data_IF_956746620792
#
_entry.id   IF_956746620792
#
_cell.length_a   1.000
_cell.length_b   1.000
_cell.length_c   1.000
_cell.angle_alpha   90.00
_cell.angle_beta   90.00
_cell.angle_gamma   90.00
#
_symmetry.space_group_name_H-M   'P 1'
#
loop_
_entity.id
_entity.type
_entity.pdbx_description
1 polymer ?
#
# COMPACT_ATOMS: atom_id res chain seq x y z
N UNK A 1 51.07 24.81 -7.43
CA UNK A 1 50.61 23.88 -6.40
C UNK A 1 50.43 22.19 -7.05
N UNK A 2 50.51 21.48 -6.05
CA UNK A 2 49.85 19.85 -6.99
C UNK A 2 48.44 19.89 -7.43
N UNK A 3 47.99 19.57 -8.71
CA UNK A 3 46.80 19.14 -8.83
C UNK A 3 45.85 18.33 -8.07
N UNK A 4 45.43 18.66 -6.92
CA UNK A 4 44.54 17.77 -6.63
C UNK A 4 42.88 18.17 -7.12
N UNK A 5 42.29 16.51 -7.40
CA UNK A 5 41.02 16.89 -7.78
C UNK A 5 40.01 15.93 -6.67
N UNK A 6 38.90 16.19 -7.31
CA UNK A 6 38.03 14.88 -6.74
C UNK A 6 37.05 14.55 -7.87
N UNK A 7 37.52 13.13 -7.92
CA UNK A 7 36.79 12.89 -8.87
C UNK A 7 35.33 12.20 -8.99
N UNK A 8 34.87 11.81 -8.02
CA UNK A 8 33.49 12.02 -7.51
C UNK A 8 32.43 13.46 -7.58
N UNK A 9 33.28 14.44 -8.28
CA UNK A 9 32.43 15.90 -8.30
C UNK A 9 31.48 16.11 -9.45
N UNK A 10 30.51 17.29 -8.60
CA UNK A 10 29.24 17.53 -9.31
C UNK A 10 30.13 18.90 -9.76
N UNK A 11 30.86 19.75 -9.32
CA UNK A 11 31.31 20.91 -9.93
C UNK A 11 32.95 20.82 -10.25
N UNK A 12 33.25 22.11 -11.29
CA UNK A 12 34.06 21.47 -12.18
C UNK A 12 35.84 22.32 -11.23
N UNK A 13 35.60 22.40 -10.29
CA UNK A 13 36.71 23.16 -9.36
C UNK A 13 36.53 23.43 -8.19
N UNK A 14 37.72 23.12 -7.34
CA UNK A 14 37.77 23.52 -5.80
C UNK A 14 37.28 25.05 -5.48
N UNK A 15 36.17 25.50 -5.13
CA UNK A 15 36.27 27.23 -5.07
C UNK A 15 36.87 27.82 -3.88
N UNK A 16 37.88 28.42 -3.93
CA UNK A 16 39.07 29.47 -3.45
C UNK A 16 40.38 28.92 -3.27
N UNK A 17 40.40 28.12 -4.28
CA UNK A 17 42.18 26.89 -4.36
C UNK A 17 42.80 28.08 -4.48
N UNK A 18 42.95 29.52 -5.34
CA UNK A 18 43.83 29.87 -5.69
C UNK A 18 43.45 31.47 -4.91
N UNK A 19 42.55 31.48 -3.77
CA UNK A 19 42.62 32.74 -3.01
C UNK A 19 43.23 33.01 -1.87
N UNK A 20 43.45 31.44 -0.97
CA UNK A 20 44.22 31.43 0.03
C UNK A 20 45.80 31.66 0.07
N UNK A 21 46.24 32.20 1.03
CA UNK A 21 47.73 32.07 1.43
C UNK A 21 48.82 31.12 1.72
N UNK A 22 49.82 30.26 1.12
CA UNK A 22 50.07 29.16 1.22
C UNK A 22 51.33 30.14 2.79
N UNK A 23 51.50 28.85 3.66
CA UNK A 23 52.37 28.72 4.38
C UNK A 23 53.93 28.37 4.00
N UNK A 24 55.20 28.71 4.26
CA UNK A 24 56.33 28.85 3.93
C UNK A 24 57.27 28.57 5.03
N UNK A 25 57.66 27.50 5.50
CA UNK A 25 58.87 27.24 6.21
C UNK A 25 60.57 27.48 5.90
N UNK A 26 61.25 27.82 6.94
CA UNK A 26 62.94 28.52 6.42
C UNK A 26 63.25 26.74 6.47
N UNK A 27 63.12 25.47 6.45
CA UNK A 27 63.46 23.93 5.62
C UNK A 27 62.58 23.73 4.33
N UNK A 28 61.88 24.24 3.87
CA UNK A 28 61.34 24.68 2.38
C UNK A 28 60.05 23.72 2.52
N UNK A 29 59.57 23.16 3.70
CA UNK A 29 58.59 22.72 4.04
C UNK A 29 57.50 23.28 3.57
N UNK A 30 56.05 23.24 3.19
CA UNK A 30 54.79 24.16 2.66
C UNK A 30 53.50 23.43 3.07
N UNK A 31 53.23 24.56 3.94
CA UNK A 31 51.43 24.17 4.35
C UNK A 31 50.53 24.78 3.70
N UNK A 32 49.61 24.32 3.13
CA UNK A 32 48.56 25.05 2.72
C UNK A 32 47.26 24.44 3.41
N UNK A 33 46.42 25.23 3.61
CA UNK A 33 44.83 24.96 4.00
C UNK A 33 44.30 26.17 3.51
N UNK A 34 42.79 25.63 3.21
CA UNK A 34 41.98 26.55 2.49
C UNK A 34 40.33 26.26 2.92
N UNK A 35 39.50 27.02 3.15
CA UNK A 35 37.91 26.38 3.34
C UNK A 35 37.84 26.23 1.95
N UNK A 36 37.00 24.96 1.39
CA UNK A 36 36.28 25.06 0.30
C UNK A 36 35.25 24.35 0.30
N UNK A 37 33.55 24.54 -0.62
CA UNK A 37 32.75 23.70 -0.38
C UNK A 37 32.92 22.62 -1.15
N UNK A 38 32.87 21.41 -0.81
CA UNK A 38 32.98 20.12 -1.65
C UNK A 38 31.78 19.37 -1.91
N UNK A 39 31.50 18.99 -3.07
CA UNK A 39 30.17 18.29 -3.92
C UNK A 39 30.22 17.36 -4.48
N UNK A 40 30.16 15.75 -3.93
CA UNK A 40 30.77 14.40 -4.48
C UNK A 40 29.25 14.12 -4.72
N UNK A 41 29.55 13.20 -5.50
CA UNK A 41 28.32 12.28 -5.72
C UNK A 41 28.14 11.05 -4.85
N UNK A 42 26.99 10.76 -4.32
CA UNK A 42 26.93 9.52 -3.22
C UNK A 42 25.82 8.47 -3.91
N UNK A 43 26.20 7.57 -3.58
CA UNK A 43 24.70 6.34 -3.54
C UNK A 43 24.50 6.10 -2.13
N UNK A 44 22.92 6.75 -2.03
CA UNK A 44 21.94 6.75 -0.90
C UNK A 44 21.36 5.61 -1.00
N UNK A 45 21.47 4.61 0.24
CA UNK A 45 20.88 3.85 0.50
C UNK A 45 19.25 4.02 1.29
N UNK A 46 18.41 4.00 0.60
CA UNK A 46 17.28 4.42 1.96
C UNK A 46 16.47 3.32 1.86
N UNK A 47 16.74 2.16 1.69
CA UNK A 47 15.73 0.98 2.28
C UNK A 47 15.26 1.13 3.73
N UNK A 48 15.64 1.55 5.21
CA UNK A 48 15.22 1.80 6.45
C UNK A 48 15.00 3.13 6.40
N UNK A 49 14.60 3.83 5.96
CA UNK A 49 14.32 5.52 5.74
C UNK A 49 13.06 4.79 6.70
N UNK A 50 12.95 6.13 7.70
CA UNK A 50 13.51 7.22 7.93
C UNK A 50 15.23 6.99 9.30
N UNK A 51 15.22 5.63 9.30
CA UNK A 51 16.32 5.31 10.40
C UNK A 51 17.76 4.96 9.34
N UNK A 52 17.69 5.52 8.35
CA UNK A 52 18.94 5.51 7.48
C UNK A 52 19.91 6.01 7.99
N UNK A 53 21.34 5.02 7.52
CA UNK A 53 22.81 5.35 7.66
C UNK A 53 23.65 5.59 6.39
N UNK A 54 23.95 6.65 5.98
CA UNK A 54 24.64 6.43 4.66
C UNK A 54 26.19 6.89 4.98
N UNK A 55 27.09 6.18 3.73
CA UNK A 55 28.33 6.30 3.69
C UNK A 55 28.75 6.58 2.02
N UNK A 56 28.79 7.84 2.72
CA UNK A 56 29.68 8.69 1.07
C UNK A 56 30.68 8.54 0.90
N UNK A 57 31.23 8.18 -0.30
CA UNK A 57 32.95 8.28 -0.65
C UNK A 57 32.88 9.74 -1.09
N UNK A 58 34.76 9.98 -1.03
CA UNK A 58 34.69 11.08 -1.68
C UNK A 58 36.30 10.95 -2.36
N UNK A 59 36.51 10.62 -3.42
CA UNK A 59 38.06 10.24 -3.92
C UNK A 59 39.04 11.19 -4.37
N UNK A 60 39.53 11.79 -3.97
CA UNK A 60 41.04 12.43 -3.95
C UNK A 60 42.28 12.55 -4.52
N UNK A 61 42.63 12.62 -5.41
CA UNK A 61 43.66 12.03 -6.27
C UNK A 61 44.68 13.26 -7.15
N UNK A 62 45.64 13.25 -7.84
CA UNK A 62 45.81 13.97 -9.14
C UNK A 62 45.22 13.74 -10.39
N UNK A 63 44.62 14.71 -11.12
CA UNK A 63 44.59 14.15 -12.42
C UNK A 63 45.83 13.77 -13.36
N UNK A 64 46.56 14.74 -13.60
CA UNK A 64 47.80 14.87 -14.43
C UNK A 64 48.89 14.28 -13.86
N UNK A 65 49.72 13.85 -12.83
CA UNK A 65 50.55 13.55 -11.98
C UNK A 65 50.34 11.68 -11.95
N UNK A 66 51.49 10.96 -12.09
CA UNK A 66 50.83 9.20 -11.43
C UNK A 66 51.76 9.03 -10.40
N UNK A 67 52.11 7.90 -9.81
CA UNK A 67 52.35 7.74 -8.26
C UNK A 67 54.15 7.52 -8.66
N UNK A 68 54.60 7.88 -9.74
CA UNK A 68 56.10 8.34 -9.82
C UNK A 68 56.62 9.59 -9.93
N UNK A 69 56.07 10.48 -9.72
CA UNK A 69 55.78 11.88 -9.70
C UNK A 69 55.45 12.28 -8.77
N UNK A 70 53.98 11.73 -8.83
CA UNK A 70 53.55 12.51 -6.84
C UNK A 70 52.92 11.66 -5.84
N UNK A 71 53.18 11.25 -5.25
CA UNK A 71 52.44 9.98 -3.75
C UNK A 71 51.71 10.85 -2.89
N UNK A 72 50.29 10.62 -3.31
CA UNK A 72 49.46 10.99 -2.22
C UNK A 72 49.34 10.47 -1.03
N UNK A 73 49.52 10.66 0.27
CA UNK A 73 49.13 10.34 1.87
C UNK A 73 48.45 11.13 2.48
N UNK A 74 47.43 9.93 3.53
CA UNK A 74 47.08 11.19 4.74
C UNK A 74 47.94 11.37 5.92
N UNK A 75 47.08 12.59 6.03
CA UNK A 75 48.28 12.83 7.16
C UNK A 75 47.55 12.08 8.89
N UNK A 76 46.08 11.78 8.45
CA UNK A 76 45.64 11.11 9.65
C UNK A 76 44.82 9.81 9.19
N UNK A 77 44.40 8.43 9.51
CA UNK A 77 42.91 7.54 9.15
C UNK A 77 42.14 8.20 9.49
N UNK A 78 41.89 9.24 10.59
CA UNK A 78 40.07 9.72 10.65
C UNK A 78 40.67 11.18 10.79
N UNK A 79 39.37 11.58 9.54
CA UNK A 79 38.83 12.77 10.14
C UNK A 79 38.96 13.87 11.27
N UNK A 80 39.52 15.09 11.13
CA UNK A 80 39.12 15.81 12.49
C UNK A 80 37.58 16.31 12.11
N UNK A 81 37.06 15.52 13.20
CA UNK A 81 35.33 16.32 13.68
C UNK A 81 35.14 17.86 14.55
N UNK A 82 36.47 17.52 15.43
CA UNK A 82 36.19 18.87 16.88
C UNK A 82 35.90 20.24 16.31
N UNK A 83 35.70 20.46 14.90
CA UNK A 83 35.17 21.76 14.75
C UNK A 83 33.69 21.50 13.92
N UNK A 84 32.89 20.35 14.27
CA UNK A 84 32.03 19.98 13.03
C UNK A 84 30.97 20.74 14.03
N UNK A 85 30.11 21.70 12.75
CA UNK A 85 28.63 22.17 12.95
C UNK A 85 27.43 21.30 13.00
N UNK A 86 27.23 21.35 14.14
CA UNK A 86 25.62 20.28 14.31
C UNK A 86 24.74 20.36 13.23
N UNK A 87 24.50 19.56 12.42
CA UNK A 87 23.44 19.41 11.32
C UNK A 87 21.92 18.94 11.49
N UNK A 88 20.34 19.98 11.49
CA UNK A 88 19.76 19.75 12.11
C UNK A 88 18.99 18.31 11.13
N UNK A 89 19.40 17.63 10.27
CA UNK A 89 18.92 16.26 9.45
C UNK A 89 19.78 15.47 10.06
N UNK A 90 21.34 15.40 9.68
CA UNK A 90 22.10 14.39 9.89
C UNK A 90 22.91 14.24 11.37
N UNK A 91 23.65 13.34 11.76
CA UNK A 91 24.62 12.88 12.82
C UNK A 91 26.02 12.76 12.14
N UNK A 92 26.84 13.26 12.63
CA UNK A 92 28.05 12.81 11.52
C UNK A 92 28.77 11.91 12.53
N UNK A 93 28.76 10.36 12.22
CA UNK A 93 29.37 9.65 13.04
C UNK A 93 30.69 8.61 12.77
N UNK A 94 31.54 9.16 11.89
CA UNK A 94 32.49 8.24 11.51
C UNK A 94 32.77 9.23 10.17
N UNK A 95 34.32 9.75 10.14
CA UNK A 95 35.24 10.15 9.16
C UNK A 95 36.53 9.37 8.90
N UNK A 96 36.40 8.17 7.77
CA UNK A 96 37.97 7.40 7.92
C UNK A 96 38.71 7.86 6.45
N UNK A 97 39.62 8.02 6.08
CA UNK A 97 40.89 8.23 5.17
C UNK A 97 40.93 6.66 4.77
N UNK A 98 41.26 6.03 3.82
CA UNK A 98 42.02 5.05 3.35
C UNK A 98 42.78 5.42 1.96
N UNK A 99 44.00 5.28 1.48
CA UNK A 99 44.81 5.11 0.61
C UNK A 99 44.93 3.40 -0.29
N UNK A 100 44.44 3.71 -1.44
CA UNK A 100 44.61 3.19 -2.59
C UNK A 100 45.81 3.33 -3.18
N UNK A 101 45.76 2.54 -4.62
CA UNK A 101 46.97 2.36 -6.24
C UNK A 101 45.99 2.02 -6.96
N UNK A 102 45.14 2.47 -7.89
CA UNK A 102 44.96 1.69 -9.22
C UNK A 102 45.85 1.90 -10.25
N UNK A 103 45.85 1.15 -11.05
CA UNK A 103 46.04 0.77 -12.52
C UNK A 103 44.75 0.93 -13.73
N UNK A 104 44.50 2.56 -14.25
CA UNK A 104 43.61 2.57 -15.08
C UNK A 104 44.13 2.42 -16.22
N UNK A 105 43.22 1.51 -17.37
CA UNK A 105 42.92 0.81 -18.50
C UNK A 105 43.99 1.53 -19.62
N UNK A 106 44.05 3.26 -19.65
CA UNK A 106 44.62 3.98 -20.04
C UNK A 106 45.85 4.16 -20.15
N UNK A 107 46.38 3.63 -18.65
CA UNK A 107 47.73 3.91 -18.50
C UNK A 107 48.43 2.64 -17.62
N UNK A 108 50.26 2.29 -18.18
CA UNK A 108 50.75 1.53 -17.45
C UNK A 108 51.28 1.44 -15.91
N UNK A 109 51.22 2.64 -15.63
CA UNK A 109 51.64 3.56 -14.45
C UNK A 109 50.14 3.62 -12.82
N UNK A 110 51.36 3.29 -12.16
CA UNK A 110 49.74 3.46 -10.92
C UNK A 110 49.39 4.81 -10.50
N UNK A 111 48.26 4.77 -9.93
CA UNK A 111 47.86 6.26 -9.51
C UNK A 111 46.92 6.06 -7.95
N UNK A 112 48.17 7.20 -7.09
CA UNK A 112 47.57 6.66 -5.88
C UNK A 112 46.22 7.83 -5.54
N UNK A 113 45.44 7.43 -4.65
CA UNK A 113 44.33 8.17 -4.49
C UNK A 113 44.23 8.08 -2.86
N UNK A 114 43.07 8.83 -2.30
CA UNK A 114 42.95 9.19 -1.28
C UNK A 114 41.56 9.17 -0.73
N UNK A 115 40.59 7.88 -0.50
CA UNK A 115 39.09 7.84 -0.60
C UNK A 115 39.11 8.83 0.88
N UNK A 116 38.09 9.58 1.10
CA UNK A 116 38.02 9.51 2.87
C UNK A 116 36.00 8.85 2.74
N UNK A 117 35.24 8.37 3.76
CA UNK A 117 34.41 7.83 3.77
C UNK A 117 34.11 8.43 5.03
N UNK A 118 32.99 8.94 4.91
CA UNK A 118 31.72 9.99 5.44
C UNK A 118 30.15 9.44 5.82
N UNK A 119 30.24 8.55 7.13
CA UNK A 119 29.42 8.27 7.59
C UNK A 119 28.25 8.76 8.32
N UNK A 120 27.05 9.01 7.97
CA UNK A 120 26.13 10.12 8.56
C UNK A 120 25.00 9.00 8.68
N UNK A 121 24.24 9.76 9.48
CA UNK A 121 22.71 9.00 10.34
C UNK A 121 21.99 9.51 10.72
N UNK A 122 20.75 9.44 9.82
CA UNK A 122 19.76 10.46 9.25
C UNK A 122 18.74 10.69 11.28
N UNK A 123 18.61 11.78 11.66
CA UNK A 123 17.53 12.28 12.66
C UNK A 123 15.85 11.64 12.06
N UNK A 124 15.62 10.77 12.77
CA UNK A 124 14.25 10.33 12.52
C UNK A 124 12.94 11.27 12.55
N UNK A 125 13.14 11.89 13.78
CA UNK A 125 12.06 12.35 14.47
C UNK A 125 11.32 13.33 14.06
N UNK A 126 11.18 14.07 12.62
CA UNK A 126 10.86 15.30 12.02
C UNK A 126 9.70 14.17 11.28
N UNK A 127 10.15 12.78 10.13
CA UNK A 127 9.71 12.23 9.35
C UNK A 127 8.93 11.30 10.16
N UNK A 128 9.17 10.82 11.40
CA UNK A 128 8.00 10.15 12.74
C UNK A 128 6.72 10.90 12.35
N UNK A 129 7.02 11.87 13.01
CA UNK A 129 5.78 13.20 13.26
C UNK A 129 4.90 13.23 11.77
N UNK A 130 5.66 13.65 10.65
CA UNK A 130 5.00 14.29 9.43
C UNK A 130 5.08 13.39 8.82
N UNK A 131 5.36 12.14 8.88
CA UNK A 131 5.09 11.29 7.65
C UNK A 131 4.12 9.82 8.30
N UNK A 132 4.62 9.30 9.34
CA UNK A 132 4.08 8.30 10.20
C UNK A 132 2.42 8.21 10.71
N UNK A 133 2.35 9.52 11.74
CA UNK A 133 0.91 9.94 12.11
C UNK A 133 -0.09 10.13 11.29
N UNK A 134 0.28 10.84 10.11
CA UNK A 134 -0.68 10.98 9.73
C UNK A 134 -1.36 10.01 8.50
N UNK A 135 -0.40 9.06 8.26
CA UNK A 135 -0.73 8.18 7.99
C UNK A 135 -1.73 6.73 8.69
N UNK A 136 -1.22 6.46 9.96
CA UNK A 136 -1.98 6.04 11.11
C UNK A 136 -3.37 6.79 10.96
N UNK A 137 -3.53 8.01 11.07
CA UNK A 137 -4.61 8.75 11.21
C UNK A 137 -5.69 8.52 9.83
N UNK A 138 -5.48 8.82 8.78
CA UNK A 138 -5.92 8.25 7.30
C UNK A 138 -6.49 6.71 7.46
N UNK A 139 -5.84 6.00 7.52
CA UNK A 139 -6.07 4.33 8.00
C UNK A 139 -7.29 4.12 9.56
N UNK A 140 -6.92 5.63 10.12
CA UNK A 140 -8.31 4.94 11.26
C UNK A 140 -9.61 5.06 10.74
N UNK A 141 -9.16 6.30 9.52
CA UNK A 141 -10.34 6.83 8.92
C UNK A 141 -11.18 5.96 8.18
N UNK A 142 -10.09 5.08 7.59
CA UNK A 142 -10.74 3.99 6.93
C UNK A 142 -11.37 2.66 7.69
N UNK A 143 -11.06 2.45 8.84
CA UNK A 143 -11.82 2.05 9.95
C UNK A 143 -13.20 2.51 10.24
N UNK A 144 -13.38 3.92 10.69
CA UNK A 144 -14.50 4.71 10.75
C UNK A 144 -15.71 4.54 9.87
N UNK A 145 -15.30 4.52 8.07
CA UNK A 145 -15.75 4.07 7.41
C UNK A 145 -16.31 2.46 7.68
N UNK A 146 -16.02 1.89 7.82
CA UNK A 146 -16.78 0.25 8.41
C UNK A 146 -18.02 0.58 9.45
N UNK A 147 -17.82 1.13 10.41
CA UNK A 147 -18.80 1.82 11.28
C UNK A 147 -20.20 2.54 10.58
N UNK A 148 -19.63 3.67 9.51
CA UNK A 148 -20.54 4.05 8.98
C UNK A 148 -21.60 3.47 8.53
N UNK A 149 -22.73 3.59 8.86
CA UNK A 149 -24.11 2.68 8.60
C UNK A 149 -24.71 3.35 6.89
N UNK A 150 -25.39 1.83 6.10
CA UNK A 150 -25.42 2.36 4.86
C UNK A 150 -26.22 3.13 4.36
N UNK A 151 -27.45 3.43 5.28
CA UNK A 151 -28.50 4.01 5.73
C UNK A 151 -28.16 6.20 5.62
N UNK A 152 -27.17 5.99 5.72
CA UNK A 152 -26.42 7.77 5.83
C UNK A 152 -25.85 8.16 4.43
N UNK A 153 -25.64 7.13 3.30
CA UNK A 153 -25.39 7.42 1.99
C UNK A 153 -23.87 7.20 1.67
N UNK A 154 -23.29 8.38 2.06
CA UNK A 154 -22.03 8.94 2.81
C UNK A 154 -20.89 7.54 2.72
N UNK A 155 -21.04 6.49 3.15
CA UNK A 155 -20.58 4.85 3.43
C UNK A 155 -19.07 5.37 2.03
N UNK A 156 -19.43 5.49 0.93
CA UNK A 156 -18.96 4.78 -0.49
C UNK A 156 -18.15 6.41 -0.43
N UNK A 157 -18.41 7.24 -0.14
CA UNK A 157 -17.93 8.86 -0.33
C UNK A 157 -16.73 9.19 0.88
N UNK A 158 -16.85 8.82 1.84
CA UNK A 158 -15.53 8.22 2.67
C UNK A 158 -14.16 7.44 2.64
N UNK A 159 -14.39 6.36 2.08
CA UNK A 159 -13.86 5.65 1.42
C UNK A 159 -13.09 5.77 0.44
N UNK A 160 -13.89 6.41 -0.46
CA UNK A 160 -12.97 6.91 -2.18
C UNK A 160 -12.55 8.53 -1.03
N UNK A 161 -12.70 9.10 -1.03
CA UNK A 161 -11.96 10.40 -0.02
C UNK A 161 -10.58 10.08 0.65
N UNK A 162 -10.75 8.66 1.35
CA UNK A 162 -9.61 8.06 2.67
C UNK A 162 -8.89 7.54 1.44
N UNK A 163 -9.13 7.01 0.27
CA UNK A 163 -8.30 6.78 -0.82
C UNK A 163 -7.27 7.65 -1.13
N UNK A 164 -8.09 8.21 -2.19
CA UNK A 164 -7.61 9.57 -2.17
C UNK A 164 -6.42 10.31 -1.83
N UNK A 165 -6.99 10.58 -0.69
CA UNK A 165 -5.99 11.28 0.58
C UNK A 165 -4.98 10.41 0.76
N UNK A 166 -4.98 9.35 1.21
CA UNK A 166 -3.89 8.24 1.22
C UNK A 166 -3.14 8.08 -0.17
N UNK A 167 -3.03 8.01 -1.60
CA UNK A 167 -2.54 8.08 -2.56
C UNK A 167 -2.09 9.35 -3.02
N UNK A 168 -2.24 10.76 -2.35
CA UNK A 168 -2.12 12.17 -2.74
C UNK A 168 -0.77 12.49 -1.60
N UNK A 169 -1.18 11.40 -0.25
CA UNK A 169 0.09 11.48 0.51
C UNK A 169 1.27 10.76 0.25
N UNK A 170 0.59 9.43 -0.39
CA UNK A 170 1.67 8.73 -0.86
C UNK A 170 2.77 9.20 -2.43
N UNK A 171 2.10 10.12 -3.06
CA UNK A 171 2.91 10.65 -3.60
C UNK A 171 4.00 11.79 -3.66
N UNK A 172 3.34 12.70 -2.52
CA UNK A 172 4.04 13.56 -1.69
C UNK A 172 5.43 13.10 -0.53
N UNK A 173 5.38 11.75 -0.85
CA UNK A 173 6.17 11.36 0.17
C UNK A 173 7.51 10.44 -0.46
N UNK A 174 6.80 10.23 -2.06
CA UNK A 174 7.75 9.51 -3.37
C UNK A 174 8.60 11.11 -3.61
N UNK A 175 7.60 12.10 -3.83
CA UNK A 175 8.55 13.20 -4.36
C UNK A 175 9.72 13.95 -3.69
N UNK A 176 9.52 13.39 -2.61
CA UNK A 176 10.21 13.87 -0.97
C UNK A 176 11.57 13.08 -1.07
N UNK A 177 11.45 11.59 -1.72
CA UNK A 177 12.87 10.56 -2.02
C UNK A 177 13.22 10.52 -3.00
N UNK A 178 14.99 9.97 -3.13
CA UNK A 178 15.58 9.90 -4.10
C UNK A 178 14.83 8.77 -4.90
N UNK A 179 14.57 9.05 -6.47
CA UNK A 179 14.00 7.95 -7.71
C UNK A 179 15.00 6.49 -7.44
N UNK A 180 15.46 6.09 -6.26
CA UNK A 180 16.06 4.58 -6.22
C UNK A 180 15.38 3.35 -6.65
N UNK A 181 15.67 2.88 -7.51
CA UNK A 181 15.31 1.77 -8.49
C UNK A 181 16.11 0.43 -7.91
N UNK A 182 17.04 0.53 -7.22
CA UNK A 182 17.78 -0.38 -6.50
C UNK A 182 17.73 -0.76 -5.52
N UNK A 183 17.12 0.27 -4.24
CA UNK A 183 16.62 -0.53 -2.97
C UNK A 183 15.19 0.25 -2.80
N UNK A 184 14.35 -0.34 -2.80
CA UNK A 184 12.76 0.02 -2.51
C UNK A 184 12.61 -0.14 -1.18
N UNK A 185 12.33 1.97 -0.31
CA UNK A 185 11.98 1.59 0.56
C UNK A 185 11.14 0.53 1.56
N UNK A 186 11.42 0.44 2.80
CA UNK A 186 10.27 0.01 3.86
C UNK A 186 9.40 0.53 3.89
N UNK A 187 8.97 2.57 4.08
CA UNK A 187 7.90 3.05 4.07
C UNK A 187 7.27 2.71 2.91
N UNK A 188 7.83 2.63 1.84
CA UNK A 188 7.06 2.87 0.64
C UNK A 188 6.15 1.41 0.10
N UNK A 189 6.58 -0.20 0.54
CA UNK A 189 6.14 -1.35 0.91
C UNK A 189 4.99 -0.87 1.71
N UNK A 190 5.35 -0.49 3.05
CA UNK A 190 4.22 0.12 3.86
C UNK A 190 2.73 1.08 2.95
N UNK A 191 3.48 1.75 2.60
CA UNK A 191 2.50 2.62 1.71
C UNK A 191 1.11 1.98 0.39
N UNK A 192 2.16 1.48 -0.16
CA UNK A 192 1.25 0.38 -1.11
C UNK A 192 0.39 -0.44 -0.48
N UNK A 193 1.22 -1.10 0.88
CA UNK A 193 0.04 -2.60 1.28
C UNK A 193 -1.16 -1.19 2.10
N UNK A 194 -0.96 0.00 2.87
CA UNK A 194 -1.99 0.78 2.85
C UNK A 194 -3.13 1.01 2.03
N UNK A 195 -2.41 1.47 0.83
CA UNK A 195 -2.93 1.70 0.01
C UNK A 195 -4.07 0.62 -1.09
N UNK A 196 -3.63 -0.74 -1.06
CA UNK A 196 -4.13 -1.44 -1.66
C UNK A 196 -5.18 -1.94 -0.46
N UNK A 197 -4.93 -2.24 0.72
CA UNK A 197 -5.78 -2.53 1.70
C UNK A 197 -7.18 -1.62 1.98
N UNK A 198 -6.70 0.08 1.87
CA UNK A 198 -8.33 0.64 1.69
C UNK A 198 -8.48 0.61 0.14
N UNK A 199 -8.21 0.70 -0.64
CA UNK A 199 -8.87 0.05 -1.86
C UNK A 199 -9.86 -1.55 -1.71
N UNK A 200 -9.41 -1.77 -1.44
CA UNK A 200 -10.44 -3.54 -1.00
C UNK A 200 -11.11 -2.99 0.08
N UNK A 201 -11.24 -1.90 0.91
CA UNK A 201 -12.50 -1.97 1.65
C UNK A 201 -13.53 -0.53 0.70
N UNK A 202 -12.65 0.23 -0.09
CA UNK A 202 -13.41 0.73 -1.12
C UNK A 202 -14.44 0.27 -1.83
N UNK A 203 -13.69 -1.29 -3.01
CA UNK A 203 -14.85 -2.12 -3.48
C UNK A 203 -15.55 -3.01 -2.77
N UNK A 204 -15.02 -3.47 -1.15
CA UNK A 204 -16.39 -3.98 -0.34
C UNK A 204 -17.13 -2.75 0.04
N UNK A 205 -16.93 -1.54 0.03
CA UNK A 205 -17.93 -0.74 0.41
C UNK A 205 -19.18 -0.62 -0.87
N UNK A 206 -18.67 -0.89 -1.89
CA UNK A 206 -19.99 -0.91 -2.93
C UNK A 206 -20.42 -1.91 -3.21
N UNK A 207 -20.13 -3.41 -2.70
CA UNK A 207 -20.55 -4.85 -3.02
C UNK A 207 -21.35 -4.64 -1.75
N UNK A 208 -21.10 -4.47 -0.50
CA UNK A 208 -22.32 -3.66 1.02
C UNK A 208 -23.37 -2.78 0.35
N UNK A 209 -23.09 -1.37 -0.26
CA UNK A 209 -24.06 -0.95 -0.84
C UNK A 209 -25.27 -1.80 -1.87
N UNK A 210 -24.60 -2.88 -3.14
CA UNK A 210 -25.35 -3.42 -3.94
C UNK A 210 -26.26 -4.24 -3.10
N UNK A 211 -25.73 -4.99 -2.26
CA UNK A 211 -26.59 -6.22 -1.21
C UNK A 211 -27.15 -5.26 -0.18
N UNK A 212 -27.12 -4.53 -0.26
CA UNK A 212 -28.37 -3.74 0.92
C UNK A 212 -28.98 -2.92 0.26
N UNK A 213 -29.35 -2.40 -1.31
CA UNK A 213 -30.23 -2.36 -2.15
C UNK A 213 -30.99 -3.14 -2.69
N UNK A 214 -30.46 -4.68 -2.64
CA UNK A 214 -31.15 -5.86 -3.68
C UNK A 214 -32.13 -6.05 -3.37
N UNK A 215 -33.18 -6.08 -3.93
CA UNK A 215 -34.90 -6.41 -4.09
C UNK A 215 -34.64 -7.30 -3.36
N UNK A 216 -36.31 -8.13 -3.19
CA UNK A 216 -36.23 -9.35 -2.00
C UNK A 216 -36.38 -10.25 -3.29
N UNK A 217 -35.30 -11.11 -3.93
CA UNK A 217 -34.79 -12.07 -4.29
C UNK A 217 -34.54 -12.94 -3.55
N UNK A 218 -34.96 -14.66 -3.57
CA UNK A 218 -34.28 -15.73 -3.18
C UNK A 218 -33.30 -15.74 -3.02
N UNK A 219 -32.49 -15.67 -1.74
CA UNK A 219 -31.47 -16.18 -1.51
C UNK A 219 -30.79 -17.41 -1.64
N UNK A 220 -29.97 -18.00 -2.35
CA UNK A 220 -29.69 -18.90 -2.39
C UNK A 220 -28.97 -19.96 -1.07
N UNK A 221 -29.82 -21.37 -0.56
CA UNK A 221 -29.68 -21.89 0.83
C UNK A 221 -27.94 -22.04 1.35
N UNK A 222 -26.98 -21.89 0.72
CA UNK A 222 -25.73 -21.90 1.45
C UNK A 222 -25.32 -20.76 2.12
N UNK A 223 -25.86 -18.94 1.33
CA UNK A 223 -25.95 -17.93 2.22
C UNK A 223 -26.65 -17.93 2.95
N UNK A 224 -27.52 -17.80 3.26
CA UNK A 224 -28.71 -17.81 4.36
C UNK A 224 -27.90 -18.59 5.47
N UNK A 225 -27.48 -19.77 4.97
CA UNK A 225 -26.79 -21.23 6.49
C UNK A 225 -25.48 -20.12 6.64
N UNK A 226 -24.62 -19.97 5.74
CA UNK A 226 -22.93 -19.56 6.07
C UNK A 226 -23.16 -17.80 6.77
N UNK A 227 -23.53 -16.95 6.13
CA UNK A 227 -23.90 -15.63 6.86
C UNK A 227 -24.79 -15.14 7.62
N UNK A 228 -26.42 -15.73 7.91
CA UNK A 228 -27.32 -15.78 8.43
C UNK A 228 -27.15 -16.76 9.80
N UNK A 229 -26.88 -17.42 9.56
CA UNK A 229 -26.82 -18.78 10.57
C UNK A 229 -25.70 -18.59 11.45
N UNK A 230 -24.04 -18.52 10.74
CA UNK A 230 -23.02 -19.05 11.51
C UNK A 230 -22.45 -17.29 11.44
N UNK A 231 -21.78 -16.40 10.29
CA UNK A 231 -21.70 -15.81 10.64
C UNK A 231 -21.81 -14.34 11.76
N UNK A 232 -23.75 -14.09 11.28
CA UNK A 232 -24.05 -12.87 12.23
C UNK A 232 -24.40 -13.45 13.61
N UNK A 233 -24.30 -15.20 13.95
CA UNK A 233 -23.85 -14.97 15.31
C UNK A 233 -22.19 -14.35 15.58
N UNK A 234 -21.49 -15.23 15.01
CA UNK A 234 -19.66 -14.42 15.28
C UNK A 234 -19.98 -12.58 15.28
N UNK A 235 -20.35 -12.13 14.40
CA UNK A 235 -20.54 -10.61 14.31
C UNK A 235 -21.44 -10.09 15.16
N UNK A 236 -22.79 -10.81 16.08
CA UNK A 236 -23.30 -10.13 17.01
C UNK A 236 -24.63 -9.18 16.31
N UNK A 237 -24.86 -9.59 14.83
CA UNK A 237 -26.02 -8.99 14.15
C UNK A 237 -27.26 -9.59 14.23
N UNK A 238 -28.26 -8.62 14.70
CA UNK A 238 -29.67 -8.76 14.76
C UNK A 238 -29.84 -9.65 13.06
N UNK A 239 -30.72 -10.80 13.55
CA UNK A 239 -31.33 -10.94 12.09
C UNK A 239 -32.87 -11.61 12.61
N UNK A 240 -33.45 -11.03 12.07
CA UNK A 240 -35.14 -10.64 11.91
C UNK A 240 -35.34 -12.53 11.79
N UNK A 241 -36.85 -13.32 12.75
CA UNK A 241 -36.66 -14.33 12.56
C UNK A 241 -37.62 -14.76 11.03
N UNK A 242 -37.23 -16.04 10.44
CA UNK A 242 -37.66 -16.56 9.27
C UNK A 242 -38.66 -16.84 9.50
N UNK A 243 -39.79 -16.35 8.67
CA UNK A 243 -41.24 -16.88 8.92
C UNK A 243 -41.35 -17.86 7.84
N UNK A 244 -41.34 -18.89 8.53
CA UNK A 244 -41.70 -20.40 7.64
C UNK A 244 -43.21 -20.14 7.38
N UNK A 245 -43.99 -19.45 7.15
CA UNK A 245 -45.21 -19.24 6.91
C UNK A 245 -45.93 -20.43 5.34
N UNK A 246 -45.57 -21.54 5.81
CA UNK A 246 -45.91 -22.49 4.44
C UNK A 246 -47.60 -21.86 4.36
N UNK A 247 -47.92 -21.26 3.23
CA UNK A 247 -49.20 -21.17 3.05
C UNK A 247 -49.85 -22.53 2.18
N UNK A 248 -49.92 -22.75 2.48
CA UNK A 248 -51.18 -24.01 1.90
C UNK A 248 -51.67 -23.89 0.96
N UNK A 249 -51.66 -23.58 -0.40
CA UNK A 249 -52.84 -23.12 -1.39
C UNK A 249 -53.04 -23.85 -2.45
N UNK A 250 -54.36 -24.65 -1.49
CA UNK A 250 -55.28 -25.53 -2.43
C UNK A 250 -56.80 -25.02 -2.06
N UNK A 251 -57.70 -24.61 -2.94
CA UNK A 251 -58.02 -24.16 -4.21
C UNK A 251 -59.54 -23.91 -4.00
N UNK A 252 -59.84 -22.58 -4.40
CA UNK A 252 -60.90 -22.36 -4.95
C UNK A 252 -61.27 -22.85 -5.64
N UNK A 253 -62.21 -23.86 -6.19
CA UNK A 253 -63.01 -24.96 -7.22
C UNK A 253 -64.46 -24.73 -7.29
N UNK A 254 -64.76 -24.90 -8.66
CA UNK A 254 -66.97 -25.11 -8.71
C UNK A 254 -67.18 -25.72 -9.20
N UNK A 255 -68.07 -26.22 -8.74
CA UNK A 255 -69.61 -26.85 -9.61
C UNK A 255 -69.30 -28.23 -10.01
N UNK A 256 -69.37 -29.10 -9.47
CA UNK A 256 -69.67 -30.72 -10.03
C UNK A 256 -71.06 -30.31 -10.35
N UNK A 257 -71.32 -30.48 -11.53
CA UNK A 257 -73.14 -30.16 -11.91
C UNK A 257 -73.72 -31.69 -12.36
N UNK A 258 -75.07 -31.53 -11.78
CA UNK A 258 -75.96 -32.35 -12.32
C UNK A 258 -77.33 -31.83 -12.44
N UNK A 259 -78.01 -32.57 -13.40
CA UNK A 259 -79.24 -32.79 -13.92
C UNK A 259 -79.98 -30.95 -13.92
N UNK A 260 -79.90 -30.71 -15.92
CA UNK A 260 -80.93 -29.63 -15.85
C UNK A 260 -81.84 -30.52 -16.90
N UNK A 261 -83.26 -30.82 -17.53
CA UNK A 261 -83.56 -31.31 -18.12
C UNK A 261 -84.68 -30.11 -18.50
N UNK A 262 -84.89 -30.31 -20.33
CA UNK A 262 -85.41 -29.90 -21.00
C UNK A 262 -85.37 -27.84 -20.71
N UNK A 263 -86.02 -27.23 -21.79
CA UNK A 263 -86.28 -27.16 -22.76
C UNK A 263 -86.21 -26.62 -24.13
N UNK A 264 -86.33 -26.22 -25.70
CA UNK A 264 -86.39 -25.60 -26.29
C UNK A 264 -85.41 -24.63 -27.04
N UNK A 265 -84.96 -24.41 -28.04
CA UNK A 265 -85.30 -23.63 -29.21
C UNK A 265 -83.70 -23.01 -29.84
N UNK A 266 -83.10 -23.33 -31.35
CA UNK A 266 -82.73 -22.12 -32.27
C UNK A 266 -81.25 -22.19 -31.84
N UNK A 267 -80.52 -21.87 -32.68
CA UNK A 267 -80.02 -22.35 -34.12
C UNK A 267 -78.67 -22.20 -34.42
N UNK A 268 -78.29 -22.81 -35.52
CA UNK A 268 -77.31 -22.96 -36.31
C UNK A 268 -75.84 -22.34 -36.01
N UNK A 269 -74.73 -22.80 -36.53
CA UNK A 269 -74.30 -23.78 -37.27
C UNK A 269 -72.43 -23.67 -37.47
N UNK A 270 -71.47 -24.62 -38.01
CA UNK A 270 -71.08 -25.97 -38.62
C UNK A 270 -70.09 -26.24 -38.46
N UNK A 271 -69.94 -27.68 -38.49
CA UNK A 271 -68.19 -28.29 -38.62
C UNK A 271 -68.03 -28.94 -37.48
N UNK A 272 -67.43 -30.58 -36.99
CA UNK A 272 -66.15 -31.03 -38.21
C UNK A 272 -65.09 -30.73 -37.80
N UNK A 273 -64.24 -31.95 -37.84
CA UNK A 273 -64.13 -33.35 -37.13
C UNK A 273 -63.00 -33.71 -36.46
N UNK A 274 -62.94 -35.19 -36.10
CA UNK A 274 -62.42 -36.28 -35.21
C UNK A 274 -60.74 -35.97 -35.66
N UNK A 275 -59.85 -36.50 -35.38
CA UNK A 275 -60.10 -38.09 -34.25
C UNK A 275 -58.73 -37.90 -33.02
N UNK A 276 -58.91 -38.30 -31.83
CA UNK A 276 -58.79 -39.64 -31.44
C UNK A 276 -57.67 -40.34 -30.83
N UNK A 277 -57.11 -40.53 -29.75
CA UNK A 277 -56.44 -41.46 -29.21
C UNK A 277 -54.82 -41.87 -29.18
N UNK A 278 -54.02 -41.83 -28.34
CA UNK A 278 -52.99 -41.83 -28.15
C UNK A 278 -52.00 -42.02 -26.30
N UNK A 279 -52.47 -43.19 -25.75
CA UNK A 279 -51.36 -43.84 -24.53
C UNK A 279 -50.48 -43.06 -23.57
N UNK A 280 -51.30 -43.17 -22.47
CA UNK A 280 -50.31 -42.95 -20.90
C UNK A 280 -49.19 -42.47 -20.71
N UNK A 281 -49.19 -41.59 -20.00
CA UNK A 281 -48.31 -41.65 -18.69
C UNK A 281 -46.75 -41.34 -18.70
N UNK A 282 -46.07 -40.16 -18.76
CA UNK A 282 -45.31 -39.76 -17.43
C UNK A 282 -45.56 -38.23 -16.87
N UNK A 283 -46.10 -38.30 -15.62
CA UNK A 283 -46.39 -36.71 -15.12
C UNK A 283 -45.63 -36.37 -13.93
N UNK A 284 -44.50 -35.63 -14.07
CA UNK A 284 -43.67 -35.52 -13.07
C UNK A 284 -43.80 -34.90 -12.13
N UNK A 285 -43.98 -35.26 -10.51
CA UNK A 285 -44.28 -35.46 -9.37
C UNK A 285 -43.72 -33.73 -8.82
N UNK A 286 -44.86 -32.81 -8.35
CA UNK A 286 -44.34 -31.15 -8.71
C UNK A 286 -43.57 -31.61 -7.06
N UNK A 287 -42.07 -31.08 -7.38
CA UNK A 287 -40.90 -31.17 -6.54
C UNK A 287 -41.12 -29.80 -5.16
N UNK A 288 -41.78 -30.03 -4.13
CA UNK A 288 -42.22 -29.33 -3.04
C UNK A 288 -40.75 -28.46 -2.55
N UNK A 289 -40.24 -27.38 -3.76
CA UNK A 289 -39.21 -26.66 -3.26
C UNK A 289 -39.82 -25.81 -2.01
N UNK A 290 -39.68 -25.43 -0.84
CA UNK A 290 -39.69 -24.45 0.27
C UNK A 290 -39.21 -23.76 -0.39
N UNK A 291 -39.70 -22.03 -0.38
CA UNK A 291 -39.23 -21.13 -0.88
C UNK A 291 -39.47 -20.57 0.27
N UNK A 292 -38.23 -20.13 1.12
CA UNK A 292 -37.88 -19.21 2.15
C UNK A 292 -38.26 -18.20 1.94
N UNK A 293 -39.52 -16.87 2.18
CA UNK A 293 -39.52 -15.80 2.41
C UNK A 293 -38.53 -14.75 2.93
N UNK A 294 -37.29 -14.81 1.92
CA UNK A 294 -36.64 -13.68 2.06
C UNK A 294 -36.94 -12.64 1.86
N UNK A 295 -37.56 -11.35 3.00
CA UNK A 295 -37.51 -10.32 2.79
C UNK A 295 -36.67 -9.00 2.80
N UNK A 296 -36.92 -8.14 2.28
CA UNK A 296 -35.67 -7.41 2.32
C UNK A 296 -34.66 -6.86 3.10
N UNK A 297 -35.40 -7.31 4.84
CA UNK A 297 -34.76 -7.19 5.79
C UNK A 297 -33.90 -7.79 5.98
N UNK A 298 -33.91 -9.47 5.51
CA UNK A 298 -32.93 -9.66 5.40
C UNK A 298 -31.65 -9.93 4.54
N UNK A 299 -31.83 -8.88 3.48
CA UNK A 299 -30.80 -8.40 2.52
C UNK A 299 -30.31 -7.12 3.02
N UNK A 300 -31.14 -6.57 3.86
CA UNK A 300 -30.21 -5.94 4.79
C UNK A 300 -29.64 -6.17 5.87
N UNK A 301 -29.88 -7.41 6.83
CA UNK A 301 -28.84 -7.74 7.71
C UNK A 301 -27.71 -8.85 7.38
N UNK A 302 -27.72 -9.11 6.44
CA UNK A 302 -27.03 -9.70 5.42
C UNK A 302 -25.75 -8.27 5.00
N UNK A 303 -26.45 -7.13 4.50
CA UNK A 303 -25.26 -6.66 4.40
C UNK A 303 -24.51 -6.00 5.41
N UNK A 304 -24.89 -5.59 6.74
CA UNK A 304 -24.17 -5.70 8.13
C UNK A 304 -23.58 -6.70 8.22
N UNK A 305 -23.61 -8.32 8.19
CA UNK A 305 -22.76 -9.07 8.72
C UNK A 305 -21.81 -8.84 7.80
N UNK A 306 -21.70 -8.74 6.17
CA UNK A 306 -20.73 -8.74 5.35
C UNK A 306 -19.53 -7.68 5.52
N UNK A 307 -20.11 -6.35 5.71
CA UNK A 307 -19.58 -4.99 6.41
C UNK A 307 -18.83 -5.20 7.79
N UNK A 308 -19.68 -5.85 8.98
CA UNK A 308 -18.97 -6.33 10.22
C UNK A 308 -17.41 -7.67 10.12
N UNK A 309 -17.77 -8.63 8.62
CA UNK A 309 -16.59 -9.23 8.35
C UNK A 309 -15.83 -8.65 7.31
N UNK A 310 -15.75 -7.65 6.62
CA UNK A 310 -15.10 -6.90 5.95
C UNK A 310 -13.98 -6.27 6.79
N UNK A 311 -14.74 -5.35 8.28
CA UNK A 311 -13.93 -4.53 8.90
C UNK A 311 -13.40 -5.00 10.08
N UNK A 312 -13.51 -6.75 10.50
CA UNK A 312 -13.00 -7.47 11.39
C UNK A 312 -11.62 -8.22 9.95
N UNK A 313 -11.69 -8.47 9.29
CA UNK A 313 -10.76 -9.02 8.13
C UNK A 313 -9.80 -7.81 7.77
N UNK A 314 -9.91 -6.81 7.50
CA UNK A 314 -9.04 -4.90 7.56
C UNK A 314 -8.91 -4.86 8.50
N UNK A 315 -9.34 -4.96 9.83
CA UNK A 315 -8.24 -4.73 11.16
C UNK A 315 -6.91 -5.60 11.46
N UNK A 316 -7.53 -7.18 11.09
CA UNK A 316 -6.59 -8.63 11.40
C UNK A 316 -5.09 -7.99 10.17
N UNK A 317 -5.67 -7.95 9.18
CA UNK A 317 -4.70 -7.34 7.93
C UNK A 317 -4.21 -6.53 8.04
N UNK A 318 -4.86 -5.38 8.34
CA UNK A 318 -4.16 -4.13 9.20
C UNK A 318 -2.97 -4.45 10.00
N UNK A 319 -3.29 -4.87 11.08
CA UNK A 319 -1.99 -5.22 12.25
C UNK A 319 -1.61 -6.36 12.02
N UNK A 320 -1.49 -7.29 10.76
CA UNK A 320 -0.64 -8.01 10.93
C UNK A 320 0.58 -7.60 9.98
N UNK A 321 0.11 -6.71 8.90
CA UNK A 321 0.92 -5.63 7.85
C UNK A 321 1.58 -4.90 8.73
N UNK A 322 0.92 -4.30 9.45
CA UNK A 322 1.96 -3.12 10.28
C UNK A 322 2.67 -3.69 10.48
N UNK A 323 2.56 -5.17 11.62
CA UNK A 323 3.74 -5.68 12.28
C UNK A 323 4.70 -6.37 11.49
N UNK A 324 4.67 -6.89 10.17
CA UNK A 324 5.62 -7.48 9.55
C UNK A 324 6.37 -6.14 8.88
N UNK A 325 5.82 -5.14 9.22
CA UNK A 325 7.00 -4.13 8.59
C UNK A 325 7.74 -3.75 9.69
N UNK A 326 7.01 -3.11 11.17
CA UNK A 326 7.53 -2.56 11.73
C UNK A 326 8.84 -3.29 12.51
N UNK A 327 8.72 -4.97 12.20
CA UNK A 327 9.52 -6.06 13.23
C UNK A 327 10.61 -5.71 11.71
N UNK A 328 10.52 -5.56 10.51
CA UNK A 328 12.03 -5.17 10.00
C UNK A 328 12.59 -4.12 10.70
N UNK A 329 11.88 -3.32 11.07
CA UNK A 329 12.76 -1.86 11.47
C UNK A 329 13.86 -2.15 13.06
N UNK A 330 13.01 -3.21 13.25
CA UNK A 330 13.96 -3.71 14.81
C UNK A 330 14.94 -5.13 14.90
N UNK A 331 14.65 -5.58 13.50
CA UNK A 331 15.56 -6.98 13.43
C UNK A 331 17.24 -6.72 13.75
N UNK A 332 17.66 -5.44 13.89
CA UNK A 332 19.05 -5.56 14.07
C UNK A 332 19.40 -3.96 14.88
N UNK A 333 18.86 -4.05 15.74
CA UNK A 333 19.99 -3.29 17.30
C UNK A 333 20.04 -4.13 18.52
#
# INVERSE_FOLDING_TARGET
MPDLTLYDSTADDFPGYDDYRVNIHSDGSVYYNFPTIIQSRCIVNVERFPYDTQTCSMLFGSWSYHGLEMDLVYKNPYGDLSSSVLNVEWNITKLTAERHVVYYGCCPEPYPDVTYYLTMERKPSFYVVNIIIPTFLITGMAILGFFLAVEAGEKVSLQITVMLALAVFQLLVADSLPPSSDATPLISIYFNFCLFLVGFACVMAVLVLSIYYQPAVVMHRWVVRIFLGTLAKATWVYVPELDDHVKESTRPEASSSEHVANEKTRRYQLGSETAKVGTEQDEPTPKVQSYINVTAEHWKSLSKVVDRITCILFIIMGLCGTGIVFSKFTEEE
#
